data_IF_338683671851
#
_entry.id   IF_338683671851
#
_cell.length_a   1.000
_cell.length_b   1.000
_cell.length_c   1.000
_cell.angle_alpha   90.00
_cell.angle_beta   90.00
_cell.angle_gamma   90.00
#
_symmetry.space_group_name_H-M   'P 1'
#
loop_
_entity.id
_entity.type
_entity.pdbx_description
1 polymer ?
#
# COMPACT_ATOMS: atom_id res chain seq x y z
N UNK A 1 11.37 -23.45 -31.74
CA UNK A 1 12.75 -23.14 -31.24
C UNK A 1 13.52 -21.81 -31.21
N UNK A 2 13.70 -20.87 -30.34
CA UNK A 2 13.89 -19.54 -30.54
C UNK A 2 15.55 -19.97 -31.86
N UNK A 3 15.57 -19.05 -32.42
CA UNK A 3 16.78 -18.79 -33.74
C UNK A 3 18.01 -18.30 -33.23
N UNK A 4 17.67 -17.26 -32.53
CA UNK A 4 18.48 -16.18 -31.83
C UNK A 4 18.98 -15.86 -30.55
N UNK A 5 19.94 -15.54 -30.34
CA UNK A 5 20.17 -15.10 -28.94
C UNK A 5 20.57 -14.25 -28.14
N UNK A 6 19.98 -13.61 -27.09
CA UNK A 6 20.29 -12.21 -26.28
C UNK A 6 21.13 -11.72 -26.75
N UNK A 7 22.56 -12.29 -26.83
CA UNK A 7 23.87 -11.58 -26.80
C UNK A 7 23.88 -11.22 -27.94
N UNK A 8 23.33 -11.92 -29.12
CA UNK A 8 23.25 -11.58 -30.76
C UNK A 8 22.68 -10.35 -30.45
N UNK A 9 21.54 -9.89 -30.01
CA UNK A 9 20.43 -8.84 -30.33
C UNK A 9 21.72 -7.42 -29.02
N UNK A 10 21.73 -7.81 -28.21
CA UNK A 10 22.79 -7.08 -27.24
C UNK A 10 24.25 -6.69 -28.43
N UNK A 11 24.75 -7.43 -29.09
CA UNK A 11 25.76 -6.94 -30.19
C UNK A 11 25.31 -5.97 -31.02
N UNK A 12 24.02 -6.57 -31.60
CA UNK A 12 23.59 -5.77 -32.78
C UNK A 12 23.51 -3.75 -32.03
N UNK A 13 22.27 -4.43 -30.76
CA UNK A 13 22.36 -2.77 -30.12
C UNK A 13 23.24 -2.06 -29.79
N UNK A 14 24.69 -2.38 -29.38
CA UNK A 14 25.60 -1.78 -29.64
C UNK A 14 27.00 -1.42 -30.17
N UNK A 15 26.28 -2.00 -31.40
CA UNK A 15 26.88 -1.43 -33.28
C UNK A 15 25.99 -0.42 -33.51
N UNK A 16 24.67 -0.30 -33.21
CA UNK A 16 23.66 1.00 -33.48
C UNK A 16 23.57 1.98 -32.75
N UNK A 17 23.95 2.20 -31.21
CA UNK A 17 24.40 3.12 -30.48
C UNK A 17 25.80 3.64 -30.53
N UNK A 18 26.31 2.70 -30.63
CA UNK A 18 27.90 3.38 -30.76
C UNK A 18 28.47 3.72 -32.13
N UNK A 19 27.48 3.69 -33.36
CA UNK A 19 27.92 3.92 -34.61
C UNK A 19 28.87 3.02 -35.54
N UNK A 20 29.44 1.95 -34.75
CA UNK A 20 29.91 1.05 -36.04
C UNK A 20 30.48 -0.35 -35.09
N UNK A 21 31.29 -1.13 -35.83
CA UNK A 21 31.62 -2.43 -34.89
C UNK A 21 33.03 -2.06 -34.21
N UNK A 22 33.54 -1.07 -34.46
CA UNK A 22 34.97 -0.82 -33.67
C UNK A 22 34.82 0.07 -32.67
N UNK A 23 33.92 0.87 -32.52
CA UNK A 23 33.42 1.42 -31.56
C UNK A 23 32.30 1.03 -30.42
N UNK A 24 31.70 0.22 -31.02
CA UNK A 24 31.08 -1.11 -29.95
C UNK A 24 31.93 -2.25 -29.16
N UNK A 25 32.99 -2.36 -30.20
CA UNK A 25 33.53 -3.53 -29.82
C UNK A 25 34.45 -2.76 -28.23
N UNK A 26 35.29 -1.68 -28.18
CA UNK A 26 35.89 -1.00 -27.11
C UNK A 26 34.95 -0.91 -26.07
N UNK A 27 33.65 -0.61 -26.36
CA UNK A 27 32.55 -0.34 -25.48
C UNK A 27 32.83 -1.51 -24.11
N UNK A 28 31.93 -2.68 -25.33
CA UNK A 28 31.51 -3.95 -24.69
C UNK A 28 32.77 -4.75 -24.81
N UNK A 29 34.16 -4.24 -24.55
CA UNK A 29 35.26 -5.28 -24.55
C UNK A 29 35.34 -6.52 -25.04
N UNK A 30 35.01 -6.37 -26.02
CA UNK A 30 35.02 -7.28 -27.72
C UNK A 30 35.62 -7.52 -28.54
N UNK A 31 36.11 -8.21 -29.01
CA UNK A 31 36.94 -7.47 -30.11
C UNK A 31 35.79 -7.59 -31.81
N UNK A 32 36.30 -6.92 -32.65
CA UNK A 32 35.29 -5.88 -34.03
C UNK A 32 35.23 -7.49 -34.33
N UNK A 33 35.61 -8.71 -34.73
CA UNK A 33 35.26 -9.39 -35.38
C UNK A 33 34.18 -10.65 -34.70
N UNK A 34 34.30 -10.39 -33.31
CA UNK A 34 33.32 -11.33 -32.06
C UNK A 34 31.83 -10.34 -32.76
N UNK A 35 31.79 -8.98 -32.72
CA UNK A 35 30.33 -8.31 -33.03
C UNK A 35 30.12 -8.62 -34.28
N UNK A 36 31.27 -8.35 -35.20
CA UNK A 36 30.50 -8.47 -36.57
C UNK A 36 29.81 -9.87 -36.99
N UNK A 37 30.64 -11.13 -35.84
CA UNK A 37 30.26 -13.03 -36.36
C UNK A 37 28.60 -12.42 -35.80
N UNK A 38 28.52 -11.89 -34.37
CA UNK A 38 27.33 -12.27 -34.01
C UNK A 38 26.09 -11.53 -34.24
N UNK A 39 26.29 -10.52 -35.23
CA UNK A 39 25.54 -9.42 -35.82
C UNK A 39 25.30 -10.30 -37.11
N UNK A 40 25.86 -11.09 -37.61
CA UNK A 40 26.13 -11.88 -39.48
C UNK A 40 25.28 -12.82 -38.76
N UNK A 41 25.61 -13.79 -38.15
CA UNK A 41 25.05 -14.92 -37.06
C UNK A 41 23.25 -14.39 -37.28
N UNK A 42 22.59 -13.22 -36.51
CA UNK A 42 21.31 -12.56 -36.32
C UNK A 42 20.60 -12.59 -37.61
N UNK A 43 21.66 -11.44 -38.45
CA UNK A 43 20.74 -11.26 -39.68
C UNK A 43 20.49 -12.42 -40.51
N UNK A 44 21.54 -13.58 -40.56
CA UNK A 44 21.28 -14.50 -41.52
C UNK A 44 19.83 -15.58 -40.96
N UNK A 45 19.73 -15.45 -39.58
CA UNK A 45 18.98 -16.36 -38.78
C UNK A 45 17.94 -15.65 -39.04
N UNK A 46 17.50 -14.16 -39.45
CA UNK A 46 16.53 -13.72 -39.22
C UNK A 46 15.86 -13.47 -41.00
N UNK A 47 16.94 -14.10 -41.83
CA UNK A 47 16.92 -13.56 -43.12
C UNK A 47 16.72 -12.28 -43.52
N UNK A 48 17.15 -11.42 -42.25
CA UNK A 48 16.82 -9.49 -43.08
C UNK A 48 18.33 -9.09 -42.86
N UNK A 49 18.73 -7.82 -43.44
CA UNK A 49 19.61 -7.20 -43.30
C UNK A 49 19.33 -6.06 -42.04
N UNK A 50 20.23 -5.78 -41.01
CA UNK A 50 19.49 -4.79 -39.71
C UNK A 50 20.28 -3.88 -40.18
N UNK A 51 21.56 -4.16 -40.67
CA UNK A 51 22.96 -2.66 -40.93
C UNK A 51 23.20 -2.53 -42.09
N UNK A 52 23.66 -1.56 -42.70
CA UNK A 52 24.10 -1.76 -44.05
C UNK A 52 24.78 -0.38 -44.07
N UNK A 53 26.69 -0.92 -44.69
CA UNK A 53 27.67 0.31 -44.40
C UNK A 53 27.20 1.45 -45.96
N UNK A 54 27.20 2.85 -45.45
CA UNK A 54 27.37 4.12 -46.29
C UNK A 54 28.62 4.46 -46.00
N UNK A 55 29.20 4.39 -47.45
CA UNK A 55 30.79 5.13 -46.90
C UNK A 55 31.86 4.52 -46.08
N UNK A 56 32.13 5.07 -44.73
CA UNK A 56 32.96 4.73 -43.94
C UNK A 56 32.13 4.36 -42.77
N UNK A 57 30.73 5.01 -42.94
CA UNK A 57 29.55 4.61 -41.08
C UNK A 57 28.56 3.53 -41.73
N UNK A 58 28.23 2.90 -40.33
CA UNK A 58 27.18 1.63 -40.06
C UNK A 58 25.96 2.35 -40.06
N UNK A 59 25.32 2.20 -41.03
CA UNK A 59 23.84 2.32 -40.27
C UNK A 59 22.97 1.53 -40.48
N UNK A 60 21.57 1.71 -39.76
CA UNK A 60 20.34 1.00 -39.69
C UNK A 60 19.72 0.69 -41.00
N UNK A 61 19.34 -0.35 -41.27
CA UNK A 61 17.94 -0.85 -42.34
C UNK A 61 17.23 -0.11 -41.99
N UNK A 62 15.62 -0.09 -42.15
CA UNK A 62 14.52 0.22 -41.80
C UNK A 62 13.91 -1.06 -40.93
N UNK A 63 14.20 -2.28 -41.71
CA UNK A 63 14.27 -3.27 -40.40
C UNK A 63 15.24 -3.54 -39.10
N UNK A 64 16.15 -2.96 -39.61
CA UNK A 64 17.48 -2.55 -38.40
C UNK A 64 16.19 -1.91 -37.09
N UNK A 65 15.83 -0.53 -37.73
CA UNK A 65 15.27 0.34 -36.62
C UNK A 65 14.23 -0.06 -36.46
N UNK A 66 13.72 -0.90 -36.82
CA UNK A 66 12.13 -1.57 -35.90
C UNK A 66 12.93 -2.47 -35.22
N UNK A 67 13.79 -3.69 -35.33
CA UNK A 67 14.27 -4.71 -35.01
C UNK A 67 14.79 -3.96 -33.78
N UNK A 68 15.56 -2.74 -33.92
CA UNK A 68 16.01 -1.81 -32.91
C UNK A 68 15.38 -2.17 -31.25
N UNK A 69 14.32 -0.96 -31.68
CA UNK A 69 13.32 -0.98 -30.74
C UNK A 69 12.48 -2.18 -29.96
N UNK A 70 12.57 -3.41 -30.96
CA UNK A 70 12.40 -4.53 -29.94
C UNK A 70 13.04 -5.18 -29.23
N UNK A 71 14.35 -5.34 -29.60
CA UNK A 71 15.92 -5.67 -29.14
C UNK A 71 15.61 -4.73 -28.09
N UNK A 72 15.55 -3.80 -27.64
CA UNK A 72 16.14 -2.96 -26.60
C UNK A 72 14.54 -3.18 -25.61
N UNK A 73 13.41 -3.34 -25.81
CA UNK A 73 12.57 -3.98 -24.80
C UNK A 73 13.12 -5.34 -24.53
N UNK A 74 13.17 -6.33 -25.71
CA UNK A 74 13.86 -7.93 -25.03
C UNK A 74 14.94 -7.75 -23.97
N UNK A 75 15.86 -6.80 -24.44
CA UNK A 75 17.14 -7.08 -23.57
C UNK A 75 16.70 -6.33 -22.15
N UNK A 76 15.78 -4.89 -22.12
CA UNK A 76 15.70 -4.55 -20.45
C UNK A 76 14.70 -5.20 -19.96
N UNK A 77 13.90 -6.26 -20.55
CA UNK A 77 12.82 -7.25 -19.68
C UNK A 77 13.91 -8.55 -19.07
N UNK A 78 15.00 -9.10 -20.36
CA UNK A 78 16.28 -10.13 -19.60
C UNK A 78 16.73 -9.25 -18.67
N UNK A 79 17.31 -7.96 -18.46
CA UNK A 79 17.65 -7.34 -17.54
C UNK A 79 17.21 -7.88 -16.37
N UNK A 80 15.72 -7.21 -16.19
CA UNK A 80 14.74 -7.23 -14.97
C UNK A 80 14.76 -8.51 -14.51
N UNK A 81 14.58 -9.73 -15.32
CA UNK A 81 14.62 -11.09 -14.94
C UNK A 81 15.78 -11.42 -13.82
N UNK A 82 17.05 -10.98 -14.51
CA UNK A 82 18.30 -10.74 -13.90
C UNK A 82 18.35 -10.26 -12.53
N UNK A 83 17.81 -8.77 -12.45
CA UNK A 83 17.62 -8.24 -11.33
C UNK A 83 16.63 -8.79 -10.22
N UNK A 84 15.40 -9.10 -11.19
CA UNK A 84 14.43 -10.04 -9.58
C UNK A 84 15.64 -11.57 -9.46
N UNK A 85 16.41 -12.33 -10.51
CA UNK A 85 16.74 -13.38 -9.36
C UNK A 85 18.00 -12.82 -8.57
N UNK A 86 18.89 -11.83 -8.64
CA UNK A 86 19.49 -11.46 -7.56
C UNK A 86 18.93 -11.18 -6.56
N UNK A 87 17.93 -10.25 -6.45
CA UNK A 87 17.09 -9.76 -4.97
C UNK A 87 15.80 -11.21 -4.59
N UNK A 88 15.47 -12.28 -5.31
CA UNK A 88 15.46 -13.09 -4.34
C UNK A 88 16.37 -14.10 -3.97
N UNK A 89 17.77 -14.39 -4.49
CA UNK A 89 18.63 -14.70 -4.42
C UNK A 89 19.27 -14.13 -2.68
N UNK A 90 18.94 -12.84 -2.50
CA UNK A 90 18.83 -12.60 -0.89
C UNK A 90 18.35 -12.16 -0.33
N UNK A 91 16.85 -12.98 -0.66
CA UNK A 91 16.12 -13.12 0.69
C UNK A 91 15.05 -12.26 0.41
N UNK A 92 14.58 -11.38 -0.70
CA UNK A 92 14.42 -10.72 -0.72
C UNK A 92 12.96 -11.07 -1.14
N UNK A 93 11.37 -11.26 -0.10
CA UNK A 93 10.20 -11.44 -0.61
C UNK A 93 9.85 -10.77 -1.77
N UNK A 94 8.99 -11.90 -2.63
CA UNK A 94 8.55 -11.56 -3.48
C UNK A 94 6.80 -11.35 -3.62
N UNK A 95 6.35 -11.11 -2.49
CA UNK A 95 4.78 -10.86 -2.15
C UNK A 95 4.92 -11.00 -0.37
N UNK A 96 4.32 -10.00 0.22
CA UNK A 96 3.90 -9.59 1.40
C UNK A 96 2.41 -9.51 1.82
N UNK A 97 1.70 -10.62 2.79
CA UNK A 97 0.73 -10.15 3.26
C UNK A 97 0.49 -9.45 4.38
N UNK A 98 -0.59 -8.27 4.50
CA UNK A 98 -0.76 -7.44 5.71
C UNK A 98 -2.36 -7.32 5.85
N UNK A 99 -2.91 -7.35 6.80
CA UNK A 99 -3.61 -6.79 7.42
C UNK A 99 -3.78 -5.46 8.31
N UNK A 100 -4.42 -4.77 7.94
CA UNK A 100 -4.68 -3.08 8.41
C UNK A 100 -6.30 -3.31 9.11
N UNK A 101 -6.56 -2.90 10.30
CA UNK A 101 -7.57 -2.31 10.88
C UNK A 101 -7.99 -0.99 10.44
N UNK A 102 -9.17 -0.57 9.88
CA UNK A 102 -9.71 1.01 9.39
C UNK A 102 -9.39 2.24 10.19
N UNK A 103 -9.38 1.87 10.94
CA UNK A 103 -9.00 2.71 12.04
C UNK A 103 -7.80 3.25 12.15
N UNK A 104 -6.76 2.62 11.07
CA UNK A 104 -5.25 3.35 11.08
C UNK A 104 -5.03 4.31 9.75
N UNK A 105 -4.59 5.43 9.91
CA UNK A 105 -5.08 6.33 9.10
C UNK A 105 -4.70 5.59 7.59
N UNK A 106 -5.22 5.98 6.71
CA UNK A 106 -5.15 5.80 5.34
C UNK A 106 -4.03 6.40 4.66
N UNK A 107 -3.87 7.78 5.00
CA UNK A 107 -3.04 8.95 4.60
C UNK A 107 -1.55 8.28 4.77
N UNK A 108 -1.56 7.62 6.02
CA UNK A 108 -0.24 7.37 6.67
C UNK A 108 -0.01 5.96 6.06
N UNK A 109 -1.06 5.17 5.42
CA UNK A 109 -0.87 3.61 4.97
C UNK A 109 -0.34 3.78 3.87
N UNK A 110 -0.95 4.95 3.12
CA UNK A 110 -0.52 4.57 1.63
C UNK A 110 0.75 5.68 1.25
N UNK A 111 1.62 6.48 2.45
CA UNK A 111 2.45 7.09 2.53
C UNK A 111 3.64 5.87 2.44
N UNK A 112 2.84 4.91 3.87
CA UNK A 112 4.12 3.87 3.75
C UNK A 112 4.24 2.82 2.60
N UNK A 113 2.90 2.69 1.56
CA UNK A 113 2.73 1.76 0.31
C UNK A 113 3.95 2.28 -0.29
N UNK A 114 3.70 3.44 -0.64
CA UNK A 114 4.34 4.53 -1.34
C UNK A 114 5.99 4.35 -1.69
N UNK A 115 6.55 4.66 -0.35
CA UNK A 115 7.61 4.05 0.20
C UNK A 115 8.63 2.56 -0.09
N UNK A 116 7.87 1.70 0.00
CA UNK A 116 7.84 0.30 -0.05
C UNK A 116 8.04 0.19 -1.28
N UNK A 117 6.76 0.63 -2.74
CA UNK A 117 7.11 0.43 -3.98
C UNK A 117 7.89 0.71 -4.67
N UNK A 118 8.76 1.86 -3.90
CA UNK A 118 9.81 2.15 -4.99
C UNK A 118 11.30 1.78 -4.43
N UNK A 119 11.03 1.00 -3.29
CA UNK A 119 12.04 0.65 -2.89
C UNK A 119 12.20 -0.83 -2.97
N UNK A 120 10.99 -1.62 -3.39
CA UNK A 120 11.11 -3.24 -3.75
C UNK A 120 10.26 -3.14 -5.28
N UNK A 121 10.01 -2.69 -6.25
CA UNK A 121 9.01 -2.59 -7.54
C UNK A 121 8.65 -3.76 -7.95
N UNK A 122 8.98 -4.75 -7.49
CA UNK A 122 9.15 -6.36 -7.80
C UNK A 122 8.32 -7.05 -6.88
N UNK A 123 7.33 -6.48 -5.49
CA UNK A 123 6.98 -6.86 -4.53
C UNK A 123 5.30 -6.85 -4.40
N UNK A 124 4.88 -8.40 -4.63
CA UNK A 124 3.42 -8.02 -4.65
C UNK A 124 2.81 -7.64 -2.98
N UNK A 125 2.04 -6.74 -3.09
CA UNK A 125 1.75 -7.01 -1.62
C UNK A 125 -0.29 -7.06 -2.00
N UNK A 126 -0.25 -7.65 -0.98
CA UNK A 126 -1.88 -7.77 -0.54
C UNK A 126 -2.41 -7.43 0.48
N UNK A 127 -2.87 -6.30 0.54
CA UNK A 127 -3.76 -5.23 1.61
C UNK A 127 -5.15 -6.38 1.93
N UNK A 128 -5.21 -6.39 3.07
CA UNK A 128 -6.88 -6.84 3.80
C UNK A 128 -6.95 -5.17 4.84
N UNK A 129 -8.32 -5.04 4.64
CA UNK A 129 -8.80 -3.90 5.13
C UNK A 129 -9.72 -5.14 6.46
N UNK A 130 -9.45 -4.60 7.67
CA UNK A 130 -9.96 -5.64 9.18
C UNK A 130 -10.85 -4.35 10.21
N UNK A 131 -11.82 -5.00 11.04
CA UNK A 131 -12.05 -4.05 12.09
C UNK A 131 -12.14 -5.06 13.18
N UNK A 132 -11.74 -4.42 14.12
CA UNK A 132 -11.31 -5.03 15.50
C UNK A 132 -10.51 -5.63 15.67
N UNK A 133 -10.41 -6.99 15.96
CA UNK A 133 -10.02 -8.16 16.05
C UNK A 133 -9.75 -8.97 14.84
N UNK A 134 -10.11 -8.97 13.43
CA UNK A 134 -10.32 -9.48 12.33
C UNK A 134 -8.55 -8.98 11.85
N UNK A 135 -7.79 -8.51 11.93
CA UNK A 135 -6.29 -8.60 11.84
C UNK A 135 -5.75 -9.24 12.67
N UNK A 136 -5.67 -8.90 13.53
CA UNK A 136 -5.32 -10.26 14.81
C UNK A 136 -5.46 -11.90 14.51
N UNK A 137 -6.62 -12.07 13.87
CA UNK A 137 -7.31 -13.51 14.04
C UNK A 137 -6.49 -13.98 12.29
N UNK A 138 -6.63 -12.90 11.36
CA UNK A 138 -5.75 -13.46 10.04
C UNK A 138 -4.28 -13.34 10.33
N UNK A 139 -3.53 -12.97 11.46
CA UNK A 139 -2.35 -12.98 11.89
C UNK A 139 -2.63 -14.56 12.47
N UNK A 140 -3.19 -15.06 13.39
CA UNK A 140 -3.11 -16.15 14.19
C UNK A 140 -3.19 -17.02 13.24
N UNK A 141 -3.60 -17.25 12.35
CA UNK A 141 -4.36 -17.74 11.31
C UNK A 141 -2.91 -18.13 10.56
N UNK A 142 -2.06 -17.60 10.11
CA UNK A 142 -1.18 -17.14 9.32
C UNK A 142 -1.86 -17.04 7.33
N UNK A 143 -2.59 -15.99 7.73
CA UNK A 143 -2.90 -15.90 6.13
C UNK A 143 -2.38 -14.45 5.82
N UNK A 144 -1.65 -13.77 6.81
CA UNK A 144 -1.19 -12.46 7.44
C UNK A 144 0.45 -12.80 7.55
N UNK A 145 1.31 -11.94 7.24
CA UNK A 145 2.54 -11.79 7.72
C UNK A 145 3.10 -10.37 8.39
N UNK A 146 2.24 -9.93 8.43
CA UNK A 146 1.84 -8.78 9.56
C UNK A 146 0.58 -8.19 9.84
N UNK A 147 0.29 -7.23 10.74
CA UNK A 147 -1.12 -6.72 11.00
C UNK A 147 -1.17 -5.56 11.55
N UNK A 148 -1.70 -5.00 11.60
CA UNK A 148 -2.26 -3.44 12.68
C UNK A 148 -3.45 -3.50 13.00
N UNK A 149 -3.62 -3.78 14.14
CA UNK A 149 -4.85 -3.95 15.08
C UNK A 149 -5.10 -2.81 16.04
N UNK A 150 -5.91 -3.29 17.23
CA UNK A 150 -6.43 -2.32 18.36
C UNK A 150 -6.61 -3.74 19.36
N UNK A 151 -6.61 -4.96 18.84
CA UNK A 151 -6.68 -6.03 19.71
C UNK A 151 -5.57 -7.12 19.44
N UNK A 152 -4.79 -7.53 20.61
CA UNK A 152 -3.72 -8.59 20.69
C UNK A 152 -4.43 -10.11 20.34
N UNK A 153 -4.55 -11.41 19.48
CA UNK A 153 -5.41 -12.17 19.73
C UNK A 153 -4.47 -13.11 19.63
N UNK A 154 -3.30 -12.97 19.22
CA UNK A 154 -2.19 -14.11 19.07
C UNK A 154 -0.96 -14.46 19.86
N UNK A 155 -0.06 -15.28 19.07
CA UNK A 155 1.12 -15.45 20.27
C UNK A 155 2.37 -15.09 20.00
N UNK A 156 2.50 -14.25 18.66
CA UNK A 156 3.45 -13.67 18.18
C UNK A 156 4.38 -12.48 18.92
N UNK A 157 4.96 -11.45 17.84
CA UNK A 157 5.70 -10.29 18.81
C UNK A 157 4.23 -9.25 18.49
N UNK A 158 4.40 -8.50 19.52
CA UNK A 158 3.14 -6.79 19.06
C UNK A 158 4.22 -5.86 19.79
N UNK A 159 3.67 -5.03 19.04
CA UNK A 159 4.23 -2.88 19.43
C UNK A 159 3.41 -2.77 19.71
N UNK A 160 3.45 -1.37 20.64
CA UNK A 160 2.15 -0.29 20.73
C UNK A 160 3.09 0.59 19.43
N UNK A 161 1.57 0.89 18.66
CA UNK A 161 2.00 1.58 17.25
C UNK A 161 1.76 2.99 17.88
N UNK A 162 0.79 3.62 17.64
CA UNK A 162 0.05 4.68 17.91
C UNK A 162 -1.42 4.89 18.56
N UNK A 163 -1.85 5.95 19.00
CA UNK A 163 -3.35 5.95 19.48
C UNK A 163 -4.26 6.45 18.68
N UNK A 164 -5.27 6.29 18.59
CA UNK A 164 -6.17 6.81 17.50
C UNK A 164 -7.42 7.47 18.41
N UNK A 165 -8.13 8.50 18.11
CA UNK A 165 -9.51 9.43 19.07
C UNK A 165 -10.51 8.81 18.42
N UNK A 166 -11.20 8.76 18.74
CA UNK A 166 -12.94 8.38 18.55
C UNK A 166 -13.23 9.93 19.09
N UNK A 167 -14.62 10.65 18.46
CA UNK A 167 -14.88 11.33 18.58
C UNK A 167 -16.68 10.90 18.23
N UNK A 168 -17.76 11.06 19.31
CA UNK A 168 -18.95 11.07 18.55
C UNK A 168 -19.10 12.36 17.95
N UNK A 169 -19.95 11.56 16.81
CA UNK A 169 -20.67 12.76 15.79
C UNK A 169 -22.00 12.58 14.94
N UNK A 170 -22.50 13.38 14.68
CA UNK A 170 -23.67 13.29 14.08
C UNK A 170 -24.11 14.36 13.08
N UNK A 171 -25.02 14.11 12.06
CA UNK A 171 -25.13 14.99 10.93
C UNK A 171 -25.71 16.42 12.05
N UNK A 172 -25.51 17.86 11.19
CA UNK A 172 -25.05 19.13 12.03
C UNK A 172 -26.89 19.24 12.39
N UNK A 173 -27.81 18.57 11.75
CA UNK A 173 -28.73 19.10 11.73
C UNK A 173 -30.04 17.82 12.93
N UNK A 174 -28.99 17.00 13.18
CA UNK A 174 -29.55 16.03 14.55
C UNK A 174 -29.93 16.59 15.39
N UNK A 175 -31.25 16.15 16.05
CA UNK A 175 -31.72 16.41 17.46
C UNK A 175 -30.80 16.31 18.42
N UNK A 176 -30.00 15.19 18.34
CA UNK A 176 -29.25 15.32 19.59
C UNK A 176 -28.09 16.82 19.38
N UNK A 177 -28.14 18.02 18.29
CA UNK A 177 -27.56 18.90 18.61
C UNK A 177 -28.22 20.15 19.20
N UNK A 178 -29.75 19.89 19.54
CA UNK A 178 -30.71 20.90 19.96
C UNK A 178 -31.47 20.66 21.43
N UNK A 179 -30.61 19.28 22.29
CA UNK A 179 -31.16 18.88 23.18
C UNK A 179 -30.93 20.05 24.22
N UNK A 180 -32.21 20.49 24.85
CA UNK A 180 -32.24 21.43 25.97
C UNK A 180 -31.55 22.09 27.12
N UNK A 181 -30.82 20.67 27.67
CA UNK A 181 -30.72 20.18 28.37
C UNK A 181 -28.58 19.98 28.42
N UNK A 182 -27.80 19.21 28.64
CA UNK A 182 -26.90 19.12 28.74
C UNK A 182 -26.75 17.22 28.43
N UNK A 183 -26.48 17.21 27.44
CA UNK A 183 -26.19 15.67 26.85
C UNK A 183 -25.46 15.02 27.09
N UNK A 184 -26.56 13.64 27.51
CA UNK A 184 -25.58 12.36 28.03
C UNK A 184 -25.95 11.76 28.03
N UNK A 185 -25.20 10.24 27.77
CA UNK A 185 -25.70 8.78 27.37
C UNK A 185 -27.00 8.89 27.91
N UNK A 186 -27.62 9.08 28.18
CA UNK A 186 -29.26 8.68 28.66
C UNK A 186 -30.11 9.39 27.21
N UNK A 187 -29.23 10.76 26.62
CA UNK A 187 -30.25 11.37 25.40
C UNK A 187 -29.67 9.88 24.39
N UNK A 188 -28.38 9.80 24.08
CA UNK A 188 -28.31 9.17 22.77
C UNK A 188 -29.26 7.73 22.58
N UNK A 189 -29.31 7.60 23.91
CA UNK A 189 -29.64 5.44 24.13
C UNK A 189 -30.93 5.94 23.27
N UNK A 190 -31.98 6.55 23.21
CA UNK A 190 -33.01 7.07 22.23
C UNK A 190 -33.06 7.60 20.95
N UNK A 191 -31.54 7.61 20.08
CA UNK A 191 -31.55 7.50 18.91
C UNK A 191 -30.73 6.64 18.16
N UNK A 192 -30.75 6.34 17.11
CA UNK A 192 -29.95 5.54 16.18
C UNK A 192 -29.03 5.66 15.99
N UNK A 193 -28.30 4.23 16.89
CA UNK A 193 -26.52 4.32 16.73
C UNK A 193 -25.95 4.04 15.60
N UNK A 194 -25.35 4.07 14.50
CA UNK A 194 -24.38 3.06 13.89
C UNK A 194 -23.23 2.72 14.20
N UNK A 195 -23.50 1.72 14.04
CA UNK A 195 -21.72 0.39 14.82
C UNK A 195 -21.37 -0.13 13.58
N UNK A 196 -19.86 -0.33 13.97
CA UNK A 196 -19.34 -1.06 12.89
C UNK A 196 -19.16 -2.38 13.55
N UNK A 197 -19.10 -3.57 13.14
CA UNK A 197 -19.03 -4.95 13.17
C UNK A 197 -17.60 -5.28 13.22
N UNK A 198 -16.95 -6.60 14.08
CA UNK A 198 -15.56 -6.84 14.31
C UNK A 198 -16.30 -7.46 12.44
N UNK A 199 -14.97 -7.71 11.80
CA UNK A 199 -14.56 -8.91 10.66
C UNK A 199 -14.00 -9.93 10.99
N UNK A 200 -13.64 -10.57 12.46
CA UNK A 200 -13.43 -11.71 12.65
C UNK A 200 -14.13 -12.45 12.24
N UNK A 201 -14.24 -14.17 11.96
CA UNK A 201 -15.17 -15.40 11.73
C UNK A 201 -15.51 -15.51 12.97
N UNK A 202 -15.02 -15.59 13.68
CA UNK A 202 -14.69 -16.13 15.66
C UNK A 202 -16.35 -15.48 16.61
N UNK A 203 -15.91 -15.11 17.58
CA UNK A 203 -16.58 -14.50 18.10
C UNK A 203 -16.41 -13.15 18.04
N UNK A 204 -16.91 -12.54 17.56
CA UNK A 204 -16.24 -10.80 16.97
C UNK A 204 -16.35 -10.20 18.70
N UNK A 205 -15.72 -9.45 19.08
CA UNK A 205 -15.73 -8.37 19.82
C UNK A 205 -16.63 -7.01 19.74
N UNK A 206 -17.57 -6.54 20.97
CA UNK A 206 -18.20 -5.51 20.98
C UNK A 206 -16.87 -4.45 21.31
N UNK A 207 -16.96 -3.02 20.77
CA UNK A 207 -16.14 -2.32 20.87
C UNK A 207 -16.46 -0.80 21.62
N UNK A 208 -16.59 -0.40 22.33
CA UNK A 208 -17.04 1.55 22.85
C UNK A 208 -18.54 1.39 23.45
N UNK A 209 -19.26 2.40 23.48
CA UNK A 209 -20.74 2.70 24.13
C UNK A 209 -21.77 1.29 22.66
N UNK A 210 -22.22 0.62 23.83
CA UNK A 210 -23.23 0.11 22.79
C UNK A 210 -24.94 0.36 23.72
N UNK A 211 -25.07 1.00 23.94
CA UNK A 211 -26.22 0.96 25.13
C UNK A 211 -27.65 1.93 24.21
N UNK A 212 -27.48 2.02 22.63
CA UNK A 212 -28.46 2.98 21.68
C UNK A 212 -29.85 1.36 22.16
N UNK A 213 -30.83 1.92 22.23
CA UNK A 213 -32.05 1.13 22.01
C UNK A 213 -32.13 0.81 20.51
N UNK A 214 -31.45 1.82 19.45
CA UNK A 214 -31.42 1.19 18.12
C UNK A 214 -30.38 1.63 17.78
N UNK A 215 -30.17 -0.10 16.69
CA UNK A 215 -28.68 -0.23 16.34
C UNK A 215 -28.34 -0.37 14.98
N UNK A 216 -27.98 0.13 13.90
CA UNK A 216 -27.49 -0.35 12.70
C UNK A 216 -26.33 -0.38 12.84
N UNK A 217 -26.03 -2.09 12.44
CA UNK A 217 -24.62 -2.54 12.08
C UNK A 217 -24.35 -2.36 10.95
N UNK A 218 -22.89 -1.96 10.68
CA UNK A 218 -22.42 -2.20 9.04
C UNK A 218 -21.20 -2.74 9.30
N UNK A 219 -20.23 -3.24 7.94
CA UNK A 219 -18.81 -3.66 7.98
C UNK A 219 -17.86 -2.71 7.90
N UNK A 220 -18.22 -1.30 7.63
CA UNK A 220 -17.15 -0.68 7.43
C UNK A 220 -17.23 0.65 8.02
N UNK A 221 -16.45 1.50 8.17
CA UNK A 221 -16.27 2.57 8.66
C UNK A 221 -16.41 3.84 7.96
N UNK A 222 -16.10 4.07 6.45
CA UNK A 222 -16.89 4.24 5.62
C UNK A 222 -18.20 4.69 5.34
N UNK A 223 -19.32 3.50 5.74
CA UNK A 223 -20.37 3.06 4.91
C UNK A 223 -20.86 4.02 6.39
N UNK A 224 -20.58 3.98 7.85
CA UNK A 224 -20.84 4.51 8.86
C UNK A 224 -20.48 5.69 8.58
N UNK A 225 -19.87 6.71 7.92
CA UNK A 225 -19.75 7.78 7.76
C UNK A 225 -20.45 8.16 6.93
N UNK A 226 -20.92 7.82 5.92
CA UNK A 226 -21.87 7.80 4.58
C UNK A 226 -22.82 8.26 5.20
N UNK A 227 -23.17 7.19 6.08
CA UNK A 227 -24.71 7.06 6.60
C UNK A 227 -25.65 8.10 7.73
N UNK A 228 -24.09 8.60 8.67
CA UNK A 228 -24.66 9.87 9.37
C UNK A 228 -23.85 11.07 8.87
N UNK A 229 -23.59 11.46 7.91
CA UNK A 229 -23.48 12.80 6.73
C UNK A 229 -24.58 12.80 6.33
N UNK A 230 -25.69 11.92 6.34
CA UNK A 230 -27.27 11.77 5.77
C UNK A 230 -28.49 11.80 6.89
N UNK A 231 -27.52 11.67 8.17
CA UNK A 231 -28.95 11.83 9.53
C UNK A 231 -29.39 10.91 9.35
N UNK A 232 -29.00 9.52 9.49
CA UNK A 232 -29.35 8.37 9.67
C UNK A 232 -29.06 8.06 11.28
N UNK A 233 -28.62 8.33 11.75
CA UNK A 233 -28.03 8.58 13.30
C UNK A 233 -26.62 9.13 14.07
N UNK A 234 -26.01 8.45 14.59
CA UNK A 234 -24.91 9.02 15.29
C UNK A 234 -23.87 7.81 15.31
N UNK A 235 -22.65 8.22 15.45
CA UNK A 235 -21.60 7.41 15.80
C UNK A 235 -20.71 7.49 16.57
N UNK A 236 -19.50 6.57 17.10
CA UNK A 236 -17.93 7.03 17.65
C UNK A 236 -17.15 6.29 16.38
N UNK A 237 -16.73 7.70 15.74
CA UNK A 237 -15.75 7.54 14.80
C UNK A 237 -14.16 8.37 15.34
N UNK A 238 -12.94 7.03 14.42
CA UNK A 238 -12.06 8.06 14.08
C UNK A 238 -12.14 9.49 13.65
N UNK A 239 -11.41 9.75 14.86
CA UNK A 239 -11.30 11.79 14.15
C UNK A 239 -10.64 11.59 12.66
N UNK A 240 -9.19 11.17 12.60
CA UNK A 240 -8.80 11.39 11.32
C UNK A 240 -9.82 10.27 9.65
N UNK A 241 -10.81 9.68 10.56
CA UNK A 241 -11.88 9.13 9.04
C UNK A 241 -12.76 9.89 8.57
N UNK A 242 -12.90 10.98 9.44
CA UNK A 242 -13.91 11.81 9.35
C UNK A 242 -13.37 13.41 9.11
N UNK A 243 -11.96 14.13 8.82
CA UNK A 243 -11.50 14.82 9.20
C UNK A 243 -12.07 16.23 8.17
N UNK A 244 -11.93 15.27 6.83
CA UNK A 244 -13.00 15.93 5.35
C UNK A 244 -14.18 16.36 5.95
N UNK A 245 -15.40 15.46 6.38
CA UNK A 245 -16.72 15.96 6.60
C UNK A 245 -16.92 16.95 7.96
N UNK A 246 -15.98 16.59 8.54
CA UNK A 246 -16.34 17.85 9.92
C UNK A 246 -15.77 19.35 9.00
N UNK A 247 -14.72 19.18 8.18
CA UNK A 247 -14.07 20.70 7.82
C UNK A 247 -15.77 21.31 6.70
N UNK A 248 -15.93 20.06 5.90
CA UNK A 248 -17.27 21.04 5.29
C UNK A 248 -18.33 20.89 5.74
N UNK A 249 -18.31 20.89 7.54
CA UNK A 249 -19.66 20.45 7.60
C UNK A 249 -20.75 19.67 8.01
N UNK A 250 -20.37 18.52 7.20
CA UNK A 250 -21.33 17.33 7.14
C UNK A 250 -21.30 16.88 8.59
N UNK A 251 -20.39 17.18 9.57
CA UNK A 251 -20.61 16.27 10.57
C UNK A 251 -20.17 16.98 11.40
N UNK A 252 -20.79 16.77 13.00
CA UNK A 252 -20.54 17.87 14.14
C UNK A 252 -20.55 17.07 15.25
N UNK A 253 -19.39 17.08 15.76
CA UNK A 253 -19.29 16.38 17.49
C UNK A 253 -20.41 16.80 18.19
N UNK A 254 -20.45 15.76 18.89
CA UNK A 254 -21.95 16.02 19.70
C UNK A 254 -21.12 16.33 20.97
N UNK A 255 -21.96 17.15 21.91
CA UNK A 255 -21.36 18.21 23.20
C UNK A 255 -21.66 17.65 24.15
N UNK A 256 -20.55 16.56 24.33
CA UNK A 256 -20.86 15.37 25.65
C UNK A 256 -19.85 15.85 26.39
N UNK A 257 -19.03 16.88 26.06
CA UNK A 257 -17.31 16.61 26.67
C UNK A 257 -16.73 15.68 26.62
N UNK A 258 -15.65 15.81 27.48
CA UNK A 258 -14.98 14.74 27.52
C UNK A 258 -15.42 13.21 27.19
N UNK A 259 -16.62 13.10 27.71
CA UNK A 259 -17.37 11.52 27.59
C UNK A 259 -18.02 11.32 26.03
N UNK A 260 -17.52 12.41 25.70
CA UNK A 260 -18.09 11.89 23.44
C UNK A 260 -16.75 11.80 22.94
N UNK A 261 -15.41 11.76 23.83
CA UNK A 261 -14.05 11.06 23.02
C UNK A 261 -13.49 10.16 23.47
N UNK A 262 -13.22 9.32 23.02
CA UNK A 262 -12.05 7.82 23.61
C UNK A 262 -10.90 7.76 22.54
N UNK A 263 -10.05 7.21 23.30
CA UNK A 263 -8.90 6.63 22.71
C UNK A 263 -8.85 5.16 22.50
N UNK A 264 -8.22 4.74 20.84
CA UNK A 264 -7.90 3.60 21.21
C UNK A 264 -6.75 3.11 20.50
N UNK A 265 -5.66 2.52 21.21
CA UNK A 265 -4.08 1.51 21.12
C UNK A 265 -4.41 0.96 19.64
N UNK A 266 -3.16 1.22 19.17
CA UNK A 266 -2.85 0.31 17.71
C UNK A 266 -1.69 -0.31 18.03
N UNK A 267 -1.42 -1.85 17.39
CA UNK A 267 -0.49 -2.69 18.06
C UNK A 267 0.11 -3.04 16.16
N UNK A 268 1.53 -2.72 15.70
CA UNK A 268 2.17 -3.38 14.72
C UNK A 268 1.91 -5.24 14.97
N UNK A 269 2.36 -6.24 14.73
CA UNK A 269 1.96 -7.50 15.01
C UNK A 269 2.39 -8.26 14.33
N UNK A 270 3.22 -9.62 14.39
CA UNK A 270 4.13 -10.24 13.25
C UNK A 270 4.09 -11.81 14.49
N UNK A 271 4.39 -12.77 13.64
CA UNK A 271 4.49 -14.14 14.08
C UNK A 271 6.25 -14.15 14.10
N UNK A 272 6.90 -14.01 13.86
CA UNK A 272 8.09 -14.49 14.01
C UNK A 272 9.32 -13.48 13.54
N UNK A 273 10.15 -12.60 13.53
CA UNK A 273 11.14 -11.16 13.17
C UNK A 273 12.12 -11.99 12.24
N UNK A 274 12.58 -13.10 12.56
CA UNK A 274 13.15 -13.51 12.16
C UNK A 274 12.91 -14.24 10.97
N UNK A 275 12.15 -14.50 10.53
CA UNK A 275 11.17 -15.11 9.07
C UNK A 275 11.13 -13.92 8.11
N UNK A 276 11.32 -12.67 9.02
CA UNK A 276 10.72 -11.65 7.85
C UNK A 276 11.82 -11.23 7.04
N UNK A 277 11.69 -11.17 5.73
CA UNK A 277 12.82 -10.12 5.15
C UNK A 277 12.74 -8.62 4.58
N UNK A 278 14.14 -8.45 3.26
CA UNK A 278 13.63 -6.78 3.78
C UNK A 278 12.48 -6.00 3.53
N UNK A 279 11.51 -6.07 2.76
CA UNK A 279 10.36 -5.59 2.20
C UNK A 279 9.70 -5.76 3.39
N UNK A 280 9.43 -6.65 4.19
CA UNK A 280 8.37 -7.01 5.98
C UNK A 280 9.38 -5.92 6.67
N UNK A 281 10.64 -5.63 6.99
CA UNK A 281 11.44 -5.17 7.87
C UNK A 281 11.58 -3.45 7.29
N UNK A 282 11.58 -3.28 5.78
CA UNK A 282 11.31 -1.85 5.35
C UNK A 282 10.04 -1.20 5.70
N UNK A 283 9.18 -1.83 5.53
CA UNK A 283 7.67 -2.00 5.73
C UNK A 283 7.07 -1.39 7.35
N UNK A 284 7.84 -2.51 8.07
CA UNK A 284 7.85 -2.07 9.87
C UNK A 284 8.47 -0.63 9.96
N UNK A 285 9.76 -0.63 9.79
CA UNK A 285 10.49 0.61 9.91
C UNK A 285 9.52 1.98 9.21
N UNK A 286 9.01 1.68 8.12
CA UNK A 286 8.09 2.97 8.07
C UNK A 286 7.01 3.19 8.52
N UNK A 287 6.30 2.07 8.75
CA UNK A 287 4.90 1.74 9.67
C UNK A 287 5.47 2.60 10.89
N UNK A 288 6.50 2.34 11.90
CA UNK A 288 6.78 3.01 13.02
C UNK A 288 7.28 4.29 13.03
N UNK A 289 7.86 4.99 11.52
CA UNK A 289 8.08 5.97 11.50
C UNK A 289 7.05 7.07 11.00
N UNK A 290 5.76 6.60 10.43
CA UNK A 290 4.37 7.02 10.16
C UNK A 290 3.48 7.47 11.54
N UNK A 291 3.65 6.31 12.08
CA UNK A 291 3.19 6.39 13.19
C UNK A 291 3.77 7.43 14.57
N UNK A 292 4.73 7.40 14.06
CA UNK A 292 5.38 8.75 15.23
C UNK A 292 4.41 9.97 15.17
N UNK A 293 4.17 10.45 13.63
CA UNK A 293 3.62 11.64 12.92
C UNK A 293 2.17 11.82 13.26
N UNK A 294 1.55 10.16 13.86
CA UNK A 294 -0.30 10.26 14.15
C UNK A 294 -0.26 10.85 15.53
N UNK A 295 0.65 10.84 16.48
CA UNK A 295 0.84 11.50 17.62
C UNK A 295 0.92 12.86 18.28
N UNK A 296 1.40 13.47 16.88
CA UNK A 296 1.43 14.63 16.74
C UNK A 296 0.36 15.36 16.24
N UNK A 297 -0.40 14.94 15.20
CA UNK A 297 -1.80 15.28 14.48
C UNK A 297 -2.63 15.10 15.75
N UNK A 298 -2.93 15.69 17.02
CA UNK A 298 -4.03 15.93 17.92
C UNK A 298 -4.59 17.20 16.75
N UNK A 299 -5.97 17.22 17.01
CA UNK A 299 -6.76 18.09 16.32
C UNK A 299 -6.92 19.38 17.15
N UNK A 300 -6.91 20.77 16.42
CA UNK A 300 -6.63 22.27 17.56
C UNK A 300 -7.48 22.07 18.72
N UNK A 301 -7.17 21.89 20.05
CA UNK A 301 -8.42 22.11 20.75
C UNK A 301 -9.01 23.80 20.35
N UNK A 302 -10.25 23.57 20.11
CA UNK A 302 -10.96 24.72 19.43
C UNK A 302 -10.54 25.49 20.87
N UNK A 303 -10.52 27.03 20.98
CA UNK A 303 -10.43 27.84 21.85
C UNK A 303 -11.38 28.73 22.02
N UNK A 304 -12.11 27.57 22.77
CA UNK A 304 -13.44 27.65 23.69
C UNK A 304 -13.52 26.68 24.50
N UNK A 305 -13.38 26.78 25.99
CA UNK A 305 -13.27 26.31 26.83
C UNK A 305 -13.33 27.24 28.40
#
# INVERSE_FOLDING_TARGET
MLKTTLEQWRMFRSVAEYGGFNQAGQEVHKSQSSIYNAVQKLENSLGVKLLEVKGRRTHLTEAGELMLRRANYLLDEAAKLESIAQEVGKGCETKLRIAVDEIFPQDFLYRVLDKVSQEFPMLNIELQESVLTGASELLAQEKVDLAISPFIEHRGFSEELCLVEFVAVAHPDHPLHHCDRPLTFDCLRSHRQIVVRDSAMGQGQDSGWLGADSRWTVSHIRTSVEMISRGLGYAFLPITAITEQLNQGLLKPLPLGSAGRRKGQLYLMFNDGDMLGPAARTLMAEIRFQSEQISVIQYPRTASE
#
